data_IF_732401438035
#
_entry.id   IF_732401438035
#
_cell.length_a   1.000
_cell.length_b   1.000
_cell.length_c   1.000
_cell.angle_alpha   90.00
_cell.angle_beta   90.00
_cell.angle_gamma   90.00
#
_symmetry.space_group_name_H-M   'P 1'
#
loop_
_entity.id
_entity.type
_entity.pdbx_description
1 polymer ?
#
# COMPACT_ATOMS: atom_id res chain seq x y z
N UNK A 1 -1.11 0.90 -23.79
CA UNK A 1 -1.72 1.08 -23.29
C UNK A 1 -1.60 0.11 -22.10
N UNK A 2 -1.47 -1.43 -22.47
CA UNK A 2 -1.42 -2.88 -21.52
C UNK A 2 -0.17 -2.61 -20.59
N UNK A 3 1.66 -2.21 -21.19
CA UNK A 3 2.76 -2.24 -20.66
C UNK A 3 2.12 -0.47 -19.39
N UNK A 4 1.75 0.06 -19.46
CA UNK A 4 1.60 1.13 -18.27
C UNK A 4 0.97 0.14 -17.20
N UNK A 5 0.00 -0.41 -17.20
CA UNK A 5 -0.68 -1.04 -16.62
C UNK A 5 0.04 -2.34 -15.28
N UNK A 6 0.63 -2.82 -16.64
CA UNK A 6 2.04 -4.14 -16.36
C UNK A 6 2.88 -3.55 -15.36
N UNK A 7 3.50 -2.14 -15.68
CA UNK A 7 4.18 -1.23 -14.75
C UNK A 7 3.67 -0.62 -13.27
N UNK A 8 2.54 -0.55 -13.29
CA UNK A 8 1.89 0.04 -12.47
C UNK A 8 1.43 -1.19 -11.19
N UNK A 9 1.14 -2.61 -11.36
CA UNK A 9 1.13 -3.49 -10.90
C UNK A 9 2.65 -4.08 -10.15
N UNK A 10 3.28 -4.44 -11.58
CA UNK A 10 4.78 -4.58 -10.44
C UNK A 10 5.48 -3.60 -9.77
N UNK A 11 5.53 -2.55 -9.89
CA UNK A 11 5.33 -0.88 -8.94
C UNK A 11 5.12 -1.49 -7.76
N UNK A 12 3.15 -1.77 -7.83
CA UNK A 12 2.20 -2.06 -6.60
C UNK A 12 3.14 -3.35 -5.81
N UNK A 13 3.25 -4.43 -6.54
CA UNK A 13 3.80 -5.47 -5.95
C UNK A 13 5.75 -5.27 -4.85
N UNK A 14 6.05 -4.71 -5.80
CA UNK A 14 7.56 -4.21 -4.90
C UNK A 14 7.31 -3.24 -3.86
N UNK A 15 6.61 -2.22 -3.86
CA UNK A 15 6.08 -1.50 -2.72
C UNK A 15 5.16 -2.38 -1.63
N UNK A 16 4.30 -3.50 -2.29
CA UNK A 16 4.16 -4.23 -0.90
C UNK A 16 5.26 -5.27 -0.55
N UNK A 17 5.91 -5.66 -0.81
CA UNK A 17 7.38 -6.42 -0.62
C UNK A 17 8.29 -5.63 0.44
N UNK A 18 8.57 -4.50 0.01
CA UNK A 18 9.32 -3.02 0.53
C UNK A 18 8.68 -3.60 1.97
N UNK A 19 7.41 -2.81 1.72
CA UNK A 19 6.64 -2.31 3.24
C UNK A 19 7.11 -3.66 3.97
N UNK A 20 6.26 -4.71 3.85
CA UNK A 20 6.14 -5.67 4.51
C UNK A 20 7.84 -5.73 4.74
N UNK A 21 9.07 -6.03 4.38
CA UNK A 21 10.68 -5.75 4.54
C UNK A 21 10.62 -4.91 5.37
N UNK A 22 10.49 -3.76 5.59
CA UNK A 22 10.87 -2.30 6.19
C UNK A 22 10.07 -2.90 7.97
N UNK A 23 8.58 -3.42 7.76
CA UNK A 23 7.93 -3.25 9.21
C UNK A 23 8.39 -4.65 9.95
N UNK A 24 8.87 -5.68 9.11
CA UNK A 24 9.41 -6.78 9.97
C UNK A 24 10.70 -6.98 10.05
N UNK A 25 11.32 -6.54 9.31
CA UNK A 25 12.98 -6.70 9.00
C UNK A 25 13.39 -5.91 10.06
N UNK A 26 13.11 -4.42 9.66
CA UNK A 26 13.92 -2.83 10.19
C UNK A 26 13.41 -2.65 11.45
N UNK A 27 11.90 -3.37 11.80
CA UNK A 27 11.52 -3.01 13.11
C UNK A 27 11.13 -0.97 13.04
N UNK A 28 11.03 -0.41 11.76
CA UNK A 28 11.13 1.01 12.16
C UNK A 28 9.68 1.45 11.68
N UNK A 29 8.81 1.44 12.23
CA UNK A 29 6.96 1.58 11.82
C UNK A 29 7.06 2.99 11.23
N UNK A 30 7.77 3.73 11.33
CA UNK A 30 7.94 5.20 10.92
C UNK A 30 7.79 5.03 10.08
N UNK A 31 9.00 4.31 9.37
CA UNK A 31 9.35 4.10 8.01
C UNK A 31 8.42 3.48 6.85
N UNK A 32 7.87 2.84 7.38
CA UNK A 32 7.02 1.76 7.08
C UNK A 32 5.61 2.32 6.30
N UNK A 33 5.87 3.56 7.40
CA UNK A 33 4.13 4.74 7.40
C UNK A 33 4.42 5.19 5.87
N UNK A 34 5.73 5.35 5.98
CA UNK A 34 5.69 6.25 4.39
C UNK A 34 5.62 5.35 3.05
N UNK A 35 6.18 4.40 3.80
CA UNK A 35 5.92 3.23 2.14
C UNK A 35 4.57 2.39 2.12
N UNK A 36 4.33 2.63 2.91
CA UNK A 36 2.62 2.36 2.71
C UNK A 36 1.74 3.67 2.61
N UNK A 37 1.92 4.57 2.76
CA UNK A 37 1.35 5.58 2.12
C UNK A 37 1.19 5.64 0.50
N UNK A 38 2.89 5.13 0.18
CA UNK A 38 3.00 5.49 -1.03
C UNK A 38 2.64 4.32 -2.18
N UNK A 39 2.36 3.21 -1.46
CA UNK A 39 1.81 1.74 -1.87
C UNK A 39 0.08 2.24 -1.98
N UNK A 40 -0.09 2.74 -0.59
CA UNK A 40 -1.83 3.26 -0.91
C UNK A 40 -2.48 3.74 -2.40
N UNK A 41 -1.39 4.95 -2.21
CA UNK A 41 -1.07 5.93 -3.88
C UNK A 41 -1.48 5.06 -5.05
N UNK A 42 -0.23 4.27 -4.83
CA UNK A 42 0.15 3.42 -5.76
C UNK A 42 -1.63 2.89 -6.55
N UNK A 43 -1.90 1.74 -5.44
CA UNK A 43 -3.76 1.39 -5.26
C UNK A 43 -4.74 2.14 -5.89
N UNK A 44 -4.71 3.02 -5.49
CA UNK A 44 -5.85 4.41 -5.51
C UNK A 44 -5.52 4.68 -7.18
N UNK A 45 -4.33 4.87 -7.67
CA UNK A 45 -4.28 5.11 -9.20
C UNK A 45 -5.00 3.91 -10.41
N UNK A 46 -4.16 3.01 -9.20
CA UNK A 46 -4.45 1.53 -10.13
C UNK A 46 -6.53 1.68 -10.35
N UNK A 47 -6.66 1.90 -9.05
CA UNK A 47 -8.70 1.87 -8.89
C UNK A 47 -9.33 3.00 -9.71
N UNK A 48 -8.98 3.95 -9.81
CA UNK A 48 -9.15 5.35 -11.01
C UNK A 48 -8.86 4.85 -12.69
N UNK A 49 -7.93 4.08 -12.93
CA UNK A 49 -7.70 3.47 -13.88
C UNK A 49 -8.22 2.39 -14.72
N UNK A 50 -8.72 1.43 -13.80
CA UNK A 50 -8.65 0.20 -13.66
C UNK A 50 -10.69 0.69 -14.09
N UNK A 51 -11.25 1.79 -12.61
CA UNK A 51 -12.62 1.58 -13.15
C UNK A 51 -12.95 2.65 -14.38
N UNK A 52 -12.05 3.06 -14.97
CA UNK A 52 -12.43 4.27 -16.27
C UNK A 52 -12.59 2.84 -17.37
N UNK A 53 -11.82 1.70 -17.39
CA UNK A 53 -12.12 0.71 -18.23
C UNK A 53 -13.41 -0.38 -17.93
N UNK A 54 -13.54 -0.52 -16.40
CA UNK A 54 -14.59 -1.90 -15.90
C UNK A 54 -14.79 -1.49 -14.45
N UNK A 55 -16.06 -1.04 -14.33
CA UNK A 55 -16.15 -1.15 -12.66
C UNK A 55 -16.26 -2.33 -11.99
N UNK A 56 -16.01 -3.65 -13.26
CA UNK A 56 -15.43 -4.55 -11.88
C UNK A 56 -14.15 -4.98 -11.59
N UNK A 57 -13.21 -4.26 -12.21
CA UNK A 57 -12.03 -4.50 -11.60
C UNK A 57 -11.80 -3.51 -10.65
N UNK A 58 -12.40 -2.27 -10.49
CA UNK A 58 -12.37 -1.21 -9.80
C UNK A 58 -12.91 -2.10 -8.53
N UNK A 59 -14.15 -2.48 -8.11
CA UNK A 59 -14.59 -3.40 -7.14
C UNK A 59 -13.85 -4.56 -6.01
N UNK A 60 -13.02 -5.22 -7.37
CA UNK A 60 -11.84 -6.14 -7.01
C UNK A 60 -10.86 -5.38 -5.55
N UNK A 61 -10.76 -4.41 -6.21
CA UNK A 61 -9.45 -3.18 -5.48
C UNK A 61 -9.95 -2.71 -4.16
N UNK A 62 -11.42 -2.14 -4.16
CA UNK A 62 -11.71 -1.68 -3.01
C UNK A 62 -11.61 -2.62 -1.45
N UNK A 63 -11.81 -3.91 -1.62
CA UNK A 63 -11.40 -4.68 -0.37
C UNK A 63 -9.67 -4.61 -0.34
N UNK A 64 -9.14 -4.72 -1.17
CA UNK A 64 -7.45 -4.67 -1.05
C UNK A 64 -7.29 -2.47 -0.64
N UNK A 65 -7.77 -1.66 -0.94
CA UNK A 65 -7.26 -0.45 -0.74
C UNK A 65 -7.79 -0.72 1.06
N UNK A 66 -9.04 -1.01 1.17
CA UNK A 66 -9.32 -1.41 2.48
C UNK A 66 -8.47 -1.62 3.85
N UNK A 67 -7.82 -3.19 2.73
CA UNK A 67 -6.39 -3.53 3.57
C UNK A 67 -5.30 -3.02 3.63
N UNK A 68 -5.11 -2.64 3.05
CA UNK A 68 -4.17 -1.48 3.25
C UNK A 68 -3.97 -0.37 4.18
N UNK A 69 -5.24 0.33 4.09
CA UNK A 69 -5.70 1.46 5.58
C UNK A 69 -5.75 0.79 6.58
N UNK A 70 -6.18 -0.64 6.88
CA UNK A 70 -6.39 -1.83 8.22
C UNK A 70 -5.16 -1.61 8.71
N UNK A 71 -3.99 -2.04 7.59
CA UNK A 71 -2.30 -2.17 7.47
C UNK A 71 -1.72 -1.06 8.12
N UNK A 72 -2.27 0.34 7.45
CA UNK A 72 -1.57 1.82 8.82
C UNK A 72 -2.05 2.20 9.22
N UNK A 73 -3.16 1.41 9.99
CA UNK A 73 -3.64 2.32 10.95
C UNK A 73 -3.19 1.02 12.11
N UNK A 74 -2.98 0.25 11.83
CA UNK A 74 -2.47 -1.33 13.12
C UNK A 74 -0.86 -0.92 13.26
N UNK A 75 -0.02 -0.43 11.79
CA UNK A 75 1.17 0.20 11.46
C UNK A 75 1.24 1.33 12.75
N UNK A 76 0.52 2.30 12.44
CA UNK A 76 0.69 3.58 13.51
C UNK A 76 0.12 3.72 14.99
N UNK A 77 -0.49 2.15 15.04
CA UNK A 77 -0.82 1.92 16.47
C UNK A 77 0.48 1.14 17.07
N UNK A 78 1.08 0.63 16.63
CA UNK A 78 2.86 0.57 16.66
C UNK A 78 3.59 1.25 16.89
N UNK A 79 3.68 2.61 16.18
CA UNK A 79 4.15 3.46 16.24
C UNK A 79 4.06 4.24 17.65
N UNK A 80 3.23 4.20 18.22
CA UNK A 80 2.10 4.76 19.58
C UNK A 80 2.56 3.99 20.26
N UNK A 81 2.32 2.77 20.21
CA UNK A 81 2.78 1.94 21.52
C UNK A 81 4.42 2.12 21.49
N UNK A 82 4.92 1.85 20.87
CA UNK A 82 6.52 1.39 20.88
C UNK A 82 7.29 3.05 21.57
N UNK A 83 6.27 4.14 21.42
CA UNK A 83 7.39 5.40 21.18
C UNK A 83 7.47 5.61 22.64
N UNK A 84 8.85 5.32 22.73
CA UNK A 84 9.75 6.15 21.94
C UNK A 84 10.97 5.95 20.98
N UNK A 85 11.06 6.19 19.93
CA UNK A 85 12.30 5.86 18.51
C UNK A 85 12.30 7.29 19.03
N UNK A 86 13.51 7.06 20.24
CA UNK A 86 14.42 8.35 20.65
C UNK A 86 15.04 8.91 19.33
#
# INVERSE_FOLDING_TARGET
VSEWIIGLFALNGFLNISWSLIFFRLQRPDWAFYELTLLWLSILVLIIYCGRFSKTAAALLVPYLAWVSFAGALNWSVVQLNAPFG
#
